data_IF_836652890275
#
_entry.id   IF_836652890275
#
_cell.length_a   1.000
_cell.length_b   1.000
_cell.length_c   1.000
_cell.angle_alpha   90.00
_cell.angle_beta   90.00
_cell.angle_gamma   90.00
#
_symmetry.space_group_name_H-M   'P 1'
#
loop_
_entity.id
_entity.type
_entity.pdbx_description
1 polymer ?
#
# COMPACT_ATOMS: atom_id res chain seq x y z
N UNK A 1 6.60 60.43 -49.39
CA UNK A 1 6.99 59.36 -48.73
C UNK A 1 6.54 59.70 -47.45
N UNK A 2 5.75 58.60 -46.96
CA UNK A 2 5.25 58.26 -45.68
C UNK A 2 5.42 56.83 -44.99
N UNK A 3 6.57 56.27 -44.72
CA UNK A 3 6.36 54.85 -44.28
C UNK A 3 6.14 54.79 -42.94
N UNK A 4 4.44 54.74 -42.71
CA UNK A 4 3.93 54.39 -41.20
C UNK A 4 4.81 52.84 -40.93
N UNK A 5 5.78 53.42 -40.01
CA UNK A 5 6.45 52.10 -39.03
C UNK A 5 5.00 51.70 -37.80
N UNK A 6 4.59 50.32 -38.09
CA UNK A 6 3.93 49.55 -37.12
C UNK A 6 4.80 48.73 -36.53
N UNK A 7 5.64 48.82 -35.60
CA UNK A 7 6.22 47.92 -34.16
C UNK A 7 4.96 46.81 -33.57
N UNK A 8 5.07 45.77 -34.24
CA UNK A 8 4.47 45.00 -33.17
C UNK A 8 5.22 44.11 -32.59
N UNK A 9 5.29 44.99 -30.86
CA UNK A 9 5.85 43.67 -30.23
C UNK A 9 4.96 42.48 -29.75
N UNK A 10 5.66 41.25 -30.11
CA UNK A 10 5.37 40.23 -29.62
C UNK A 10 5.63 39.51 -28.56
N UNK A 11 4.93 40.26 -27.72
CA UNK A 11 5.22 40.14 -26.02
C UNK A 11 4.71 38.64 -25.65
N UNK A 12 5.00 37.65 -25.95
CA UNK A 12 4.83 36.45 -25.94
C UNK A 12 5.01 35.99 -24.32
N UNK A 13 4.36 36.61 -23.43
CA UNK A 13 3.53 36.19 -22.55
C UNK A 13 4.08 34.96 -21.75
N UNK A 14 4.69 34.70 -21.44
CA UNK A 14 4.44 33.28 -20.88
C UNK A 14 3.67 32.56 -19.52
N UNK A 15 2.59 32.82 -20.15
CA UNK A 15 1.14 32.20 -19.20
C UNK A 15 1.68 31.03 -18.89
N UNK A 16 2.25 30.87 -17.48
CA UNK A 16 2.38 29.48 -16.27
C UNK A 16 0.82 29.50 -16.12
N UNK A 17 0.78 28.29 -16.65
CA UNK A 17 -0.47 27.64 -16.37
C UNK A 17 -0.30 27.41 -15.12
N UNK A 18 -1.26 28.11 -14.05
CA UNK A 18 -2.07 27.80 -12.60
C UNK A 18 -2.14 26.52 -13.13
N UNK A 19 -2.48 25.27 -12.78
CA UNK A 19 -2.84 24.25 -12.91
C UNK A 19 -3.54 24.29 -11.05
N UNK A 20 -4.82 24.49 -10.94
CA UNK A 20 -5.67 25.00 -10.16
C UNK A 20 -6.16 24.10 -9.70
N UNK A 21 -5.29 23.41 -8.37
CA UNK A 21 -6.18 22.43 -7.65
C UNK A 21 -7.67 22.10 -7.82
N UNK A 22 -8.12 21.57 -8.37
CA UNK A 22 -9.82 21.27 -8.50
C UNK A 22 -9.30 19.29 -9.05
N UNK A 23 -9.14 18.43 -8.23
CA UNK A 23 -10.50 17.72 -7.86
C UNK A 23 -9.75 17.16 -6.26
N UNK A 24 -10.29 17.87 -5.17
CA UNK A 24 -10.65 17.72 -3.71
C UNK A 24 -12.11 17.28 -4.00
N UNK A 25 -12.04 15.69 -4.09
CA UNK A 25 -13.79 15.15 -3.72
C UNK A 25 -13.81 13.93 -4.65
N UNK A 26 -12.95 12.95 -5.13
CA UNK A 26 -12.20 11.72 -5.32
C UNK A 26 -12.44 10.91 -4.10
N UNK A 27 -13.81 10.04 -3.92
CA UNK A 27 -13.93 9.19 -3.29
C UNK A 27 -12.98 8.20 -2.24
N UNK A 28 -12.79 8.80 -1.08
CA UNK A 28 -10.94 7.98 -0.62
C UNK A 28 -11.33 6.30 -0.79
N UNK A 29 -10.60 5.93 -1.33
CA UNK A 29 -10.54 4.66 -2.20
C UNK A 29 -9.92 3.77 -0.96
N UNK A 30 -10.85 2.80 -0.01
CA UNK A 30 -10.43 2.29 1.11
C UNK A 30 -9.11 1.13 0.47
N UNK A 31 -9.59 0.45 -0.68
CA UNK A 31 -9.12 -0.93 -1.22
C UNK A 31 -7.20 -0.53 -1.16
N UNK A 32 -6.96 0.17 -1.01
CA UNK A 32 -5.25 0.62 -1.43
C UNK A 32 -3.84 -0.92 -1.07
N UNK A 33 -4.40 -2.12 -0.24
CA UNK A 33 -4.02 -2.98 0.01
C UNK A 33 -4.19 -4.32 -0.16
N UNK A 34 -5.47 -4.88 -0.47
CA UNK A 34 -5.75 -6.27 -1.06
C UNK A 34 -5.34 -6.21 -2.33
N UNK A 35 -3.84 -7.30 -2.50
CA UNK A 35 -4.10 -8.14 -3.74
C UNK A 35 -4.85 -8.69 -4.41
N UNK A 36 -5.13 -8.57 -5.98
CA UNK A 36 -6.12 -9.03 -6.49
C UNK A 36 -5.48 -9.57 -7.70
N UNK A 37 -5.67 -10.54 -8.51
CA UNK A 37 -5.73 -10.82 -10.17
C UNK A 37 -6.59 -10.29 -11.07
N UNK A 38 -6.49 -9.67 -11.85
CA UNK A 38 -7.75 -9.48 -13.08
C UNK A 38 -7.25 -9.62 -14.39
N UNK A 39 -7.84 -10.23 -15.44
CA UNK A 39 -8.09 -10.36 -16.27
C UNK A 39 -8.46 -9.00 -17.36
N UNK A 40 -7.23 -8.90 -18.01
CA UNK A 40 -7.19 -7.58 -19.30
C UNK A 40 -6.40 -8.09 -20.43
N UNK A 41 -7.48 -8.16 -21.58
CA UNK A 41 -6.94 -8.38 -22.87
C UNK A 41 -6.31 -9.90 -23.25
N UNK A 42 -6.58 -11.12 -22.23
CA UNK A 42 -5.96 -11.83 -22.52
C UNK A 42 -4.77 -11.99 -21.49
N UNK A 43 -4.37 -10.95 -20.54
CA UNK A 43 -2.91 -11.10 -19.59
C UNK A 43 -3.70 -10.85 -18.25
N UNK A 44 -2.93 -11.82 -17.47
CA UNK A 44 -3.26 -11.45 -15.83
C UNK A 44 -2.19 -10.47 -15.02
N UNK A 45 -3.32 -9.65 -14.48
CA UNK A 45 -2.27 -8.40 -13.97
C UNK A 45 -2.93 -8.68 -12.70
N UNK A 46 -1.76 -8.75 -11.74
CA UNK A 46 -1.93 -8.24 -10.66
C UNK A 46 -1.49 -6.95 -10.35
N UNK A 47 -2.58 -6.72 -9.47
CA UNK A 47 -2.82 -5.55 -9.15
C UNK A 47 -2.77 -5.09 -7.46
N UNK A 48 -1.97 -4.44 -7.11
CA UNK A 48 -1.12 -4.19 -5.84
C UNK A 48 -0.68 -3.19 -5.38
N UNK A 49 -1.28 -2.53 -4.47
CA UNK A 49 -1.15 -0.70 -3.92
C UNK A 49 -1.12 0.32 -5.17
N UNK A 50 -1.76 -0.09 -5.61
CA UNK A 50 -2.05 0.54 -7.28
C UNK A 50 -1.22 0.40 -8.39
N UNK A 51 -0.17 -0.50 -8.02
CA UNK A 51 0.44 -1.52 -9.39
C UNK A 51 0.13 -2.46 -10.19
N UNK A 52 -0.07 -1.86 -11.30
CA UNK A 52 -0.12 -3.03 -12.39
C UNK A 52 0.43 -3.91 -12.71
N UNK A 53 0.82 -4.95 -12.34
CA UNK A 53 2.51 -6.11 -12.76
C UNK A 53 1.71 -6.84 -13.54
N UNK A 54 2.04 -6.94 -14.84
CA UNK A 54 2.01 -8.67 -15.59
C UNK A 54 2.39 -9.97 -14.89
N UNK A 55 1.08 -10.76 -14.48
CA UNK A 55 1.96 -11.83 -14.13
C UNK A 55 2.81 -12.24 -15.05
N UNK A 56 3.85 -12.92 -14.79
CA UNK A 56 5.31 -13.86 -15.28
C UNK A 56 4.95 -15.24 -15.44
N UNK A 57 4.34 -15.53 -13.47
CA UNK A 57 4.69 -17.08 -13.11
C UNK A 57 3.51 -16.75 -12.76
N UNK A 58 2.84 -18.43 -12.77
CA UNK A 58 1.82 -18.89 -12.10
C UNK A 58 2.03 -18.64 -10.55
N UNK A 59 0.72 -18.26 -10.14
CA UNK A 59 0.49 -17.84 -8.43
C UNK A 59 -0.26 -18.27 -7.70
N UNK A 60 0.03 -19.34 -6.86
CA UNK A 60 -0.61 -19.86 -5.25
C UNK A 60 -1.54 -18.73 -5.03
N UNK A 61 -2.63 -18.69 -4.34
CA UNK A 61 -3.84 -17.58 -3.84
C UNK A 61 -3.32 -18.26 -2.62
N UNK A 62 -3.96 -17.40 -1.55
CA UNK A 62 -4.21 -18.28 0.18
C UNK A 62 -4.88 -19.71 0.51
N UNK A 63 -6.20 -19.62 -0.43
CA UNK A 63 -6.82 -20.47 -0.36
C UNK A 63 -6.03 -21.97 -0.92
N UNK A 64 -5.11 -21.71 -1.89
CA UNK A 64 -4.85 -22.78 -2.41
C UNK A 64 -4.84 -23.05 -4.11
N UNK A 65 -5.95 -21.76 -4.12
CA UNK A 65 -6.37 -21.99 -5.85
C UNK A 65 -5.08 -21.58 -6.73
N UNK A 66 -4.69 -21.98 -7.92
CA UNK A 66 -3.39 -21.79 -9.37
C UNK A 66 -3.93 -21.04 -10.05
N UNK A 67 -3.71 -19.66 -10.11
CA UNK A 67 -4.05 -19.06 -10.97
C UNK A 67 -2.56 -18.54 -12.10
N UNK A 68 -2.83 -19.29 -13.67
CA UNK A 68 -1.62 -18.94 -14.29
C UNK A 68 -2.17 -17.45 -15.65
N UNK A 69 -0.95 -17.23 -15.88
CA UNK A 69 -0.79 -15.78 -17.10
C UNK A 69 -1.86 -15.78 -17.85
N UNK A 70 -2.69 -16.82 -18.17
CA UNK A 70 -3.34 -16.82 -19.02
C UNK A 70 -5.20 -16.44 -18.61
N UNK A 71 -5.29 -16.85 -17.52
CA UNK A 71 -6.56 -16.09 -16.27
C UNK A 71 -7.00 -17.51 -16.17
N UNK A 72 -6.69 -18.66 -16.81
CA UNK A 72 -7.48 -20.49 -16.29
C UNK A 72 -6.52 -20.31 -14.86
N UNK A 73 -7.10 -21.12 -14.14
CA UNK A 73 -7.25 -21.18 -12.55
C UNK A 73 -7.77 -22.31 -12.24
N UNK A 74 -7.05 -23.10 -11.26
CA UNK A 74 -7.13 -24.74 -10.56
C UNK A 74 -8.46 -24.02 -8.92
N UNK A 75 -8.80 -24.72 -8.43
CA UNK A 75 -9.27 -24.26 -7.36
C UNK A 75 -8.60 -25.50 -6.14
N UNK A 76 -8.50 -25.21 -4.92
CA UNK A 76 -8.04 -26.22 -4.11
C UNK A 76 -8.64 -27.78 -4.30
N UNK A 77 -10.24 -27.49 -4.86
CA UNK A 77 -10.78 -28.70 -5.14
C UNK A 77 -10.72 -29.05 -6.33
N UNK A 78 -9.51 -29.06 -6.90
CA UNK A 78 -9.32 -29.18 -8.75
C UNK A 78 -10.60 -28.63 -9.50
N UNK A 79 -11.59 -27.78 -9.27
CA UNK A 79 -12.23 -27.14 -10.45
C UNK A 79 -11.18 -26.51 -11.25
N UNK A 80 -10.77 -26.66 -12.46
CA UNK A 80 -10.42 -26.14 -13.87
C UNK A 80 -11.64 -24.46 -13.91
N UNK A 81 -10.83 -23.89 -13.88
CA UNK A 81 -12.09 -22.32 -14.60
C UNK A 81 -10.96 -21.26 -15.32
N UNK A 82 -11.77 -20.56 -16.21
CA UNK A 82 -11.33 -19.75 -16.47
C UNK A 82 -12.23 -17.88 -16.45
N UNK A 83 -11.22 -16.96 -16.06
CA UNK A 83 -11.60 -15.26 -15.71
C UNK A 83 -12.09 -15.21 -16.88
N UNK A 84 -12.69 -14.49 -16.94
CA UNK A 84 -13.24 -13.51 -18.37
C UNK A 84 -12.63 -12.33 -18.46
N UNK A 85 -12.92 -11.46 -19.42
CA UNK A 85 -12.27 -10.29 -19.91
C UNK A 85 -12.90 -9.30 -18.34
N UNK A 86 -11.96 -8.49 -17.31
CA UNK A 86 -12.64 -7.84 -16.15
C UNK A 86 -12.97 -8.23 -15.20
N UNK A 87 -12.69 -9.49 -15.60
CA UNK A 87 -13.37 -10.33 -14.19
C UNK A 87 -11.81 -10.23 -13.04
N UNK A 88 -12.12 -10.45 -11.60
CA UNK A 88 -11.28 -10.61 -11.04
C UNK A 88 -11.03 -11.35 -10.03
N UNK A 89 -10.01 -12.17 -9.43
CA UNK A 89 -9.89 -12.89 -8.19
C UNK A 89 -9.55 -11.95 -6.62
N UNK A 90 -9.72 -12.00 -5.69
CA UNK A 90 -8.83 -11.85 -4.62
C UNK A 90 -8.12 -12.87 -3.86
N UNK A 91 -7.06 -12.19 -2.87
CA UNK A 91 -5.53 -13.67 -2.31
C UNK A 91 -6.66 -15.16 -1.65
N UNK A 92 -7.79 -14.65 -1.33
CA UNK A 92 -8.76 -15.34 -1.04
C UNK A 92 -9.47 -16.70 -1.91
N UNK A 93 -9.54 -15.97 -2.83
CA UNK A 93 -9.75 -17.11 -4.48
C UNK A 93 -11.06 -16.98 -4.49
N UNK A 94 -11.86 -15.54 -3.83
CA UNK A 94 -13.10 -15.10 -4.44
C UNK A 94 -13.21 -14.61 -5.65
N UNK A 95 -13.68 -14.87 -6.65
CA UNK A 95 -13.83 -14.28 -7.63
C UNK A 95 -15.41 -13.08 -8.04
N UNK A 96 -15.10 -11.87 -8.73
CA UNK A 96 -16.23 -10.85 -8.96
C UNK A 96 -16.05 -10.69 -9.97
N UNK A 97 -17.32 -10.20 -10.67
CA UNK A 97 -17.78 -9.50 -12.30
C UNK A 97 -16.44 -8.57 -12.63
N UNK A 98 -16.33 -7.77 -11.80
CA UNK A 98 -15.78 -6.62 -12.25
C UNK A 98 -14.87 -6.16 -11.16
N UNK A 99 -14.07 -5.58 -11.25
CA UNK A 99 -13.21 -3.72 -10.11
C UNK A 99 -14.41 -3.77 -9.46
N UNK A 100 -15.52 -2.78 -9.57
CA UNK A 100 -16.45 -2.41 -8.91
C UNK A 100 -16.48 -3.42 -7.78
N UNK A 101 -17.52 -4.31 -8.38
CA UNK A 101 -17.83 -5.34 -7.35
C UNK A 101 -17.14 -5.42 -6.09
N UNK A 102 -15.50 -5.92 -6.75
CA UNK A 102 -14.51 -6.13 -5.37
C UNK A 102 -14.94 -4.98 -4.58
N UNK A 103 -14.20 -3.75 -5.00
CA UNK A 103 -14.27 -2.83 -4.39
C UNK A 103 -15.59 -2.68 -3.68
N UNK A 104 -16.52 -3.01 -4.18
CA UNK A 104 -17.95 -1.99 -3.04
C UNK A 104 -18.19 -3.62 -2.13
N UNK A 105 -17.67 -4.94 -2.22
CA UNK A 105 -17.49 -5.37 -0.90
C UNK A 105 -16.81 -4.97 -0.03
N UNK A 106 -15.21 -4.41 -0.74
CA UNK A 106 -14.12 -4.15 0.46
C UNK A 106 -14.77 -3.35 1.37
N UNK A 107 -15.70 -2.26 0.40
CA UNK A 107 -15.77 -0.79 1.68
C UNK A 107 -16.77 -1.24 2.69
N UNK A 108 -17.83 -2.40 2.28
CA UNK A 108 -18.54 -3.30 2.96
C UNK A 108 -17.76 -3.53 3.85
N UNK A 109 -17.14 -4.32 4.24
CA UNK A 109 -16.13 -5.10 4.91
C UNK A 109 -15.60 -4.05 6.30
N UNK A 110 -14.97 -3.07 5.83
CA UNK A 110 -14.39 -1.91 6.24
C UNK A 110 -15.27 -1.04 7.34
N UNK A 111 -16.90 -0.95 6.70
CA UNK A 111 -17.91 -0.46 7.58
C UNK A 111 -17.87 -0.55 9.52
N UNK A 112 -17.47 -2.05 9.50
CA UNK A 112 -17.30 -2.53 11.18
C UNK A 112 -15.75 -2.30 12.17
N UNK A 113 -15.04 -1.57 10.98
CA UNK A 113 -13.81 -1.29 11.56
C UNK A 113 -13.85 0.24 12.39
N UNK A 114 -13.24 0.53 14.00
CA UNK A 114 -13.16 1.22 14.58
C UNK A 114 -12.18 2.40 13.96
N UNK A 115 -12.32 3.56 14.86
CA UNK A 115 -10.59 4.44 14.28
C UNK A 115 -9.12 3.86 14.82
N UNK A 116 -9.35 3.26 15.90
CA UNK A 116 -7.99 2.46 16.78
C UNK A 116 -7.41 1.40 15.30
N UNK A 117 -8.26 1.08 14.98
CA UNK A 117 -7.99 -0.28 14.06
C UNK A 117 -7.04 0.55 12.74
N UNK A 118 -8.19 1.20 12.60
CA UNK A 118 -7.45 1.94 10.91
C UNK A 118 -6.46 2.63 11.01
N UNK A 119 -6.03 2.84 12.81
CA UNK A 119 -4.84 3.48 12.61
C UNK A 119 -3.41 2.24 12.95
N UNK A 120 -4.11 1.49 13.87
CA UNK A 120 -3.04 0.41 13.77
C UNK A 120 -2.43 -0.15 12.26
N UNK A 121 -3.55 -0.42 11.48
CA UNK A 121 -2.97 -0.66 10.02
C UNK A 121 -2.28 0.30 9.43
N UNK A 122 -2.39 1.40 9.31
CA UNK A 122 -1.75 2.70 9.13
C UNK A 122 -0.22 3.04 9.60
N UNK A 123 -0.18 2.68 10.73
CA UNK A 123 1.42 2.46 11.69
C UNK A 123 1.98 1.09 11.07
N UNK A 124 1.13 0.01 10.63
CA UNK A 124 2.09 -1.09 9.94
C UNK A 124 2.53 -0.75 8.32
N UNK A 125 2.24 0.38 8.19
CA UNK A 125 2.51 0.68 6.78
C UNK A 125 3.39 1.78 6.40
N UNK A 126 3.80 2.56 7.81
CA UNK A 126 4.69 3.45 7.45
C UNK A 126 6.23 3.16 7.31
N UNK A 127 7.17 3.21 6.75
CA UNK A 127 8.29 3.02 7.23
C UNK A 127 9.65 3.94 5.76
N UNK A 128 10.10 3.95 6.66
CA UNK A 128 11.44 4.60 5.41
C UNK A 128 12.55 3.71 5.23
N UNK A 129 12.93 3.61 4.08
CA UNK A 129 13.52 2.42 3.25
C UNK A 129 14.48 3.00 2.69
N UNK A 130 15.98 2.24 2.77
CA UNK A 130 17.09 3.15 1.88
C UNK A 130 16.80 2.08 0.57
N UNK A 131 16.52 2.78 -0.71
CA UNK A 131 16.75 2.07 -1.85
C UNK A 131 17.92 2.96 -2.85
N UNK A 132 18.92 1.99 -3.24
CA UNK A 132 19.98 2.06 -4.19
C UNK A 132 20.72 3.70 -3.74
N UNK A 133 20.91 3.51 -2.44
CA UNK A 133 21.66 5.27 -1.94
C UNK A 133 20.45 6.11 -1.77
N UNK A 134 18.84 5.89 -1.92
CA UNK A 134 18.01 7.19 -1.59
C UNK A 134 17.31 6.48 -0.38
N UNK A 135 16.96 7.32 0.45
CA UNK A 135 15.63 7.36 1.26
C UNK A 135 14.27 7.44 0.58
N UNK A 136 13.71 6.65 1.00
CA UNK A 136 11.99 6.49 0.86
C UNK A 136 11.21 6.75 1.39
N UNK A 137 10.35 7.84 2.21
CA UNK A 137 9.29 7.16 2.28
C UNK A 137 8.32 6.82 2.27
N UNK A 138 7.98 5.77 2.57
CA UNK A 138 6.76 4.43 1.94
C UNK A 138 5.84 4.40 3.20
N UNK A 139 4.70 4.83 2.29
CA UNK A 139 3.09 4.72 3.32
C UNK A 139 2.11 3.95 2.53
N UNK A 140 1.34 3.55 2.85
CA UNK A 140 0.05 2.96 2.11
C UNK A 140 -0.35 3.29 1.07
N UNK A 141 0.07 4.63 0.34
CA UNK A 141 -0.48 5.40 -0.89
C UNK A 141 0.61 6.18 -1.66
N UNK A 142 1.69 6.06 -0.98
CA UNK A 142 2.70 6.38 -1.92
C UNK A 142 4.19 6.29 -1.53
N UNK A 143 4.98 6.37 -2.72
CA UNK A 143 6.47 6.00 -2.02
C UNK A 143 7.22 7.48 -2.47
N UNK A 144 7.44 8.52 -1.46
CA UNK A 144 8.22 9.17 -1.78
C UNK A 144 9.94 9.45 -1.56
N UNK A 145 10.16 9.92 -2.41
CA UNK A 145 11.91 10.27 -1.99
C UNK A 145 11.88 11.22 -0.84
N UNK A 146 12.60 10.79 0.01
CA UNK A 146 12.81 11.57 1.21
C UNK A 146 13.84 13.33 0.79
N UNK A 147 13.30 13.97 0.37
CA UNK A 147 14.14 15.37 0.36
C UNK A 147 14.98 15.90 1.75
N UNK A 148 14.04 16.18 2.94
CA UNK A 148 14.55 16.41 3.70
C UNK A 148 14.39 15.52 5.27
N UNK A 149 15.50 15.81 6.12
CA UNK A 149 15.43 15.30 7.47
C UNK A 149 14.01 15.02 7.82
N UNK A 150 13.61 13.80 8.27
CA UNK A 150 12.74 13.47 8.93
C UNK A 150 12.87 12.94 10.59
N UNK A 151 11.68 13.31 11.48
CA UNK A 151 11.85 12.58 12.47
C UNK A 151 10.98 11.88 12.72
N UNK A 152 10.92 10.72 13.39
CA UNK A 152 10.12 9.63 13.73
C UNK A 152 9.62 9.92 15.32
N UNK A 153 8.50 8.81 15.62
CA UNK A 153 7.73 9.53 16.69
C UNK A 153 8.95 8.82 17.94
N UNK A 154 9.65 8.25 17.88
CA UNK A 154 10.89 7.91 18.92
C UNK A 154 11.34 9.03 18.79
N UNK A 155 11.42 10.39 18.65
CA UNK A 155 12.76 11.30 18.04
C UNK A 155 13.80 10.96 17.16
N UNK A 156 14.17 9.28 17.06
CA UNK A 156 15.33 9.33 15.67
C UNK A 156 14.55 10.40 14.57
N UNK A 157 16.23 10.82 13.92
CA UNK A 157 15.95 11.71 13.10
C UNK A 157 16.64 11.26 11.79
N UNK A 158 16.26 11.12 10.80
CA UNK A 158 16.38 10.10 9.15
C UNK A 158 16.94 11.18 8.89
N UNK A 159 18.05 11.24 7.80
CA UNK A 159 18.46 12.03 6.36
C UNK A 159 18.19 10.84 4.84
N UNK A 160 17.94 12.29 3.64
CA UNK A 160 18.06 11.42 2.92
C UNK A 160 18.93 10.61 2.33
N UNK A 161 19.90 10.75 2.73
CA UNK A 161 20.90 9.58 2.27
C UNK A 161 20.80 8.64 3.39
N UNK A 162 19.79 8.17 4.33
CA UNK A 162 19.51 6.53 5.16
C UNK A 162 21.02 6.78 6.34
N UNK A 163 21.83 7.76 6.77
CA UNK A 163 22.45 8.13 7.50
C UNK A 163 21.07 8.70 9.03
N UNK A 164 21.11 8.37 9.83
CA UNK A 164 20.30 8.25 10.97
C UNK A 164 20.98 8.57 12.70
N UNK A 165 19.90 9.37 13.11
CA UNK A 165 20.63 9.31 14.44
C UNK A 165 19.40 8.81 15.87
N UNK A 166 19.50 7.78 16.42
CA UNK A 166 18.75 6.73 17.17
C UNK A 166 18.51 7.44 18.50
N UNK A 167 17.80 7.23 19.13
CA UNK A 167 17.36 7.64 20.83
C UNK A 167 18.29 7.87 21.68
N UNK A 168 19.41 6.95 21.65
CA UNK A 168 20.28 7.05 22.40
C UNK A 168 21.49 8.08 21.92
N UNK A 169 21.33 8.78 20.27
CA UNK A 169 22.20 9.52 20.15
C UNK A 169 23.35 8.81 18.98
N UNK A 170 23.30 8.14 19.13
CA UNK A 170 24.04 6.81 18.40
C UNK A 170 23.42 7.30 16.77
N UNK A 171 25.02 7.97 15.78
CA UNK A 171 24.39 8.06 14.62
C UNK A 171 25.19 6.68 13.84
N UNK A 172 24.20 6.41 13.07
CA UNK A 172 23.76 4.96 11.80
C UNK A 172 23.43 4.97 10.82
N UNK A 173 23.62 3.89 9.86
CA UNK A 173 23.26 4.07 8.31
C UNK A 173 22.63 3.21 7.68
N UNK A 174 21.73 3.01 7.29
CA UNK A 174 20.53 2.34 6.59
C UNK A 174 21.52 1.59 5.79
N UNK A 175 21.54 0.39 5.33
CA UNK A 175 22.34 -0.39 4.42
C UNK A 175 21.09 -0.71 3.20
N UNK A 176 21.00 -1.08 2.07
CA UNK A 176 20.13 -0.98 0.69
C UNK A 176 19.00 -2.43 1.17
N UNK A 177 17.97 -1.80 1.30
CA UNK A 177 16.95 -2.59 1.83
C UNK A 177 16.18 -2.58 2.78
N UNK A 178 17.44 -1.88 3.93
CA UNK A 178 16.77 -1.74 5.10
C UNK A 178 16.07 -0.33 5.36
N UNK A 179 14.92 -1.18 6.46
CA UNK A 179 13.49 0.39 6.62
C UNK A 179 13.69 0.41 8.63
N UNK A 180 13.83 1.65 8.88
CA UNK A 180 12.25 1.74 9.74
C UNK A 180 11.62 2.13 9.73
N UNK A 181 10.63 2.01 10.80
CA UNK A 181 9.20 2.16 11.03
C UNK A 181 8.68 3.28 11.61
N UNK A 182 7.74 3.80 12.15
CA UNK A 182 7.26 5.22 12.37
C UNK A 182 8.08 5.36 13.80
N UNK A 183 7.99 3.73 15.02
CA UNK A 183 8.54 4.14 16.02
C UNK A 183 9.69 4.04 15.89
N UNK A 184 10.97 4.23 14.87
CA UNK A 184 12.39 4.16 15.03
C UNK A 184 12.68 2.41 15.26
N UNK A 185 12.22 1.12 15.22
CA UNK A 185 12.66 0.08 15.10
C UNK A 185 13.00 -0.46 13.41
N UNK A 186 14.40 -0.59 13.59
CA UNK A 186 15.18 -1.16 12.25
C UNK A 186 14.73 -2.22 12.32
N UNK A 187 14.64 -2.91 10.71
CA UNK A 187 14.21 -4.00 10.38
C UNK A 187 15.31 -4.38 8.59
N UNK A 188 15.47 -5.35 8.47
CA UNK A 188 16.60 -5.50 7.81
C UNK A 188 15.96 -5.64 6.33
N UNK A 189 14.64 -5.97 5.91
CA UNK A 189 13.95 -5.98 5.02
C UNK A 189 12.48 -5.35 5.49
N UNK A 190 11.39 -5.21 4.05
CA UNK A 190 10.15 -4.87 4.16
C UNK A 190 9.60 -5.83 4.64
N UNK A 191 9.59 -7.67 4.23
CA UNK A 191 9.39 -8.34 4.55
C UNK A 191 9.60 -9.18 5.64
N UNK A 192 10.60 -8.77 6.72
CA UNK A 192 10.55 -9.13 8.19
C UNK A 192 9.62 -7.96 8.84
N UNK A 193 9.70 -6.74 8.56
CA UNK A 193 8.91 -5.93 9.47
C UNK A 193 7.50 -6.32 9.12
N UNK A 194 6.50 -6.74 8.00
CA UNK A 194 5.47 -7.10 7.31
C UNK A 194 5.60 -8.05 8.87
N UNK A 195 5.94 -9.46 8.65
CA UNK A 195 5.88 -10.88 9.24
C UNK A 195 5.86 -10.57 10.76
N UNK A 196 6.35 -9.46 11.44
CA UNK A 196 6.28 -9.52 12.64
C UNK A 196 5.14 -8.35 13.22
N UNK A 197 4.65 -7.50 12.08
CA UNK A 197 3.29 -6.85 12.84
C UNK A 197 1.70 -8.16 12.06
N UNK A 198 2.16 -8.79 11.61
CA UNK A 198 1.16 -9.90 11.58
C UNK A 198 1.09 -10.60 12.88
N UNK A 199 2.41 -11.14 13.15
CA UNK A 199 2.29 -11.54 14.65
C UNK A 199 2.00 -10.95 15.65
N UNK A 200 2.07 -9.56 16.02
CA UNK A 200 2.12 -9.15 16.83
C UNK A 200 0.05 -8.88 17.28
N UNK A 201 -0.11 -8.37 15.85
CA UNK A 201 -1.67 -8.04 15.96
C UNK A 201 -2.71 -9.69 16.12
N UNK A 202 -2.14 -10.78 15.30
CA UNK A 202 -2.61 -12.29 15.71
C UNK A 202 -2.15 -12.45 17.51
N UNK A 203 -1.15 -12.00 18.19
CA UNK A 203 -1.08 -12.82 19.28
C UNK A 203 -2.31 -11.77 20.18
N UNK A 204 -2.51 -10.12 20.16
CA UNK A 204 -3.50 -9.46 20.17
C UNK A 204 -4.50 -9.42 20.05
N UNK A 205 -5.27 -10.46 19.12
CA UNK A 205 -6.78 -10.74 18.73
C UNK A 205 -6.70 -12.17 19.59
N UNK A 206 -5.55 -12.81 20.01
CA UNK A 206 -5.58 -14.32 20.98
C UNK A 206 -5.53 -13.68 22.54
N UNK A 207 -5.37 -12.54 22.69
CA UNK A 207 -5.09 -11.74 24.18
C UNK A 207 -6.55 -11.50 24.35
N UNK A 208 -6.97 -10.81 23.44
CA UNK A 208 -8.67 -9.94 23.64
C UNK A 208 -9.38 -10.94 23.61
N UNK A 209 -9.71 -12.40 23.07
CA UNK A 209 -10.59 -13.19 23.23
C UNK A 209 -10.28 -14.06 24.02
N UNK A 210 -9.12 -14.28 24.86
CA UNK A 210 -8.64 -14.63 25.90
C UNK A 210 -9.61 -13.67 27.37
N UNK A 211 -9.46 -12.59 27.35
CA UNK A 211 -10.30 -11.63 28.07
C UNK A 211 -11.42 -11.28 28.22
N UNK A 212 -12.26 -11.56 26.96
CA UNK A 212 -13.44 -11.64 27.28
C UNK A 212 -14.38 -13.27 27.65
N UNK A 213 -13.31 -14.11 27.27
CA UNK A 213 -13.66 -15.34 27.66
C UNK A 213 -13.61 -15.50 29.44
N UNK A 214 -12.41 -15.11 29.92
CA UNK A 214 -12.62 -14.68 31.52
C UNK A 214 -13.94 -13.30 31.95
N UNK A 215 -14.06 -12.72 31.22
CA UNK A 215 -15.24 -11.74 31.52
C UNK A 215 -16.43 -12.45 32.10
N UNK A 216 -16.89 -13.18 30.82
CA UNK A 216 -17.68 -14.48 31.01
C UNK A 216 -18.11 -15.49 31.70
N UNK A 217 -16.67 -15.99 31.90
CA UNK A 217 -16.42 -16.31 33.38
C UNK A 217 -16.94 -15.77 34.84
N UNK A 218 -16.76 -14.99 35.27
CA UNK A 218 -16.69 -14.22 36.11
C UNK A 218 -18.25 -13.44 36.19
N UNK A 219 -18.62 -13.50 35.27
CA UNK A 219 -20.27 -13.07 35.76
C UNK A 219 -20.94 -14.08 35.69
N UNK A 220 -20.92 -15.16 36.02
CA UNK A 220 -21.40 -16.49 35.84
C UNK A 220 -20.99 -16.97 37.86
N UNK A 221 -20.41 -16.47 38.70
CA UNK A 221 -20.42 -16.28 40.11
C UNK A 221 -20.67 -15.76 41.15
#
# INVERSE_FOLDING_TARGET
MKKVVLLVLAVLGTVTLQAQDRDRDRIQDPDQNRDRLMLVDGDVLQIRDRDQIRLQDPITLSDGTVVNLNGTYMTQDRDRLRLRDGECLDNDGIKYRNEYQYRYKMMQDDKGLTNAQIQARNQNRYQVMLIDGELYQIRTQSQNRLQQQLELANGTTVNPDGSYMNQDRQQLRLQNGECLNIDGVKFNNMYQHRKMMLQKNMMNMKSKKANLQKKKAGQVM
#
